data_IF_574832825571
#
_entry.id   IF_574832825571
#
_cell.length_a   1.000
_cell.length_b   1.000
_cell.length_c   1.000
_cell.angle_alpha   90.00
_cell.angle_beta   90.00
_cell.angle_gamma   90.00
#
_symmetry.space_group_name_H-M   'P 1'
#
loop_
_entity.id
_entity.type
_entity.pdbx_description
1 polymer ?
#
# COMPACT_ATOMS: atom_id res chain seq x y z
N UNK A 1 2.64 27.30 -6.53
CA UNK A 1 1.80 26.44 -6.73
C UNK A 1 1.98 25.00 -7.70
N UNK A 2 2.54 24.30 -6.25
CA UNK A 2 2.77 22.63 -6.88
C UNK A 2 2.47 21.81 -6.17
N UNK A 3 1.21 21.73 -5.27
CA UNK A 3 0.63 20.60 -4.68
C UNK A 3 -0.63 20.28 -5.49
N UNK A 4 -1.01 21.27 -6.10
CA UNK A 4 -2.51 20.44 -6.72
C UNK A 4 -2.20 19.59 -7.62
N UNK A 5 -1.49 19.63 -8.47
CA UNK A 5 -1.14 18.24 -9.60
C UNK A 5 -1.26 16.85 -9.11
N UNK A 6 -0.36 16.59 -7.61
CA UNK A 6 -0.15 15.33 -7.06
C UNK A 6 -1.20 14.78 -6.22
N UNK A 7 -1.99 15.73 -6.11
CA UNK A 7 -3.54 15.68 -5.17
C UNK A 7 -4.58 15.17 -6.15
N UNK A 8 -4.73 15.34 -7.31
CA UNK A 8 -5.08 14.98 -8.56
C UNK A 8 -5.06 14.07 -9.82
N UNK A 9 -4.12 13.18 -8.76
CA UNK A 9 -3.74 11.28 -9.59
C UNK A 9 -4.33 10.63 -9.37
N UNK A 10 -4.93 10.15 -10.43
CA UNK A 10 -6.22 9.20 -10.14
C UNK A 10 -5.86 8.03 -9.05
N UNK A 11 -4.69 7.30 -9.67
CA UNK A 11 -3.93 6.82 -8.62
C UNK A 11 -3.97 7.18 -6.95
N UNK A 12 -3.80 8.61 -6.61
CA UNK A 12 -3.67 8.52 -4.95
C UNK A 12 -5.33 9.42 -4.95
N UNK A 13 -6.33 9.68 -5.57
CA UNK A 13 -7.67 9.14 -5.03
C UNK A 13 -7.93 7.89 -5.19
N UNK A 14 -7.65 7.46 -5.33
CA UNK A 14 -8.22 5.63 -5.42
C UNK A 14 -7.37 5.02 -4.13
N UNK A 15 -5.83 5.31 -4.05
CA UNK A 15 -5.37 5.33 -2.54
C UNK A 15 -6.30 5.99 -1.29
N UNK A 16 -6.69 7.10 -1.47
CA UNK A 16 -6.75 7.98 -0.48
C UNK A 16 -8.04 7.49 -0.14
N UNK A 17 -9.50 7.26 -0.87
CA UNK A 17 -10.57 6.94 -0.91
C UNK A 17 -10.40 5.27 -0.03
N UNK A 18 -9.31 4.48 -0.20
CA UNK A 18 -9.50 3.24 0.23
C UNK A 18 -9.09 3.04 1.40
N UNK A 19 -8.14 4.20 1.89
CA UNK A 19 -7.10 4.46 3.49
C UNK A 19 -8.40 4.82 3.64
N UNK A 20 -8.88 6.22 3.72
CA UNK A 20 -10.61 6.94 4.27
C UNK A 20 -11.86 6.09 4.08
N UNK A 21 -11.59 4.86 3.55
CA UNK A 21 -13.20 4.01 3.67
C UNK A 21 -13.33 4.09 5.26
N UNK A 22 -14.75 4.60 5.82
CA UNK A 22 -15.64 4.47 6.40
C UNK A 22 -16.10 3.44 7.10
N UNK A 23 -16.40 2.15 5.72
CA UNK A 23 -17.31 1.06 6.28
C UNK A 23 -16.57 0.37 7.09
N UNK A 24 -17.46 -0.09 8.55
CA UNK A 24 -16.34 -1.22 9.24
C UNK A 24 -15.98 -1.84 8.74
N UNK A 25 -16.48 -2.69 7.72
CA UNK A 25 -15.99 -3.83 6.66
C UNK A 25 -14.73 -3.87 6.13
N UNK A 26 -14.34 -2.57 5.75
CA UNK A 26 -13.93 -1.78 4.60
C UNK A 26 -14.12 -2.47 3.21
N UNK A 27 -15.43 -2.45 3.21
CA UNK A 27 -15.90 -3.21 1.55
C UNK A 27 -15.47 -1.81 0.45
N UNK A 28 -15.47 -1.02 0.48
CA UNK A 28 -15.02 0.06 -0.31
C UNK A 28 -13.38 -0.18 -0.90
N UNK A 29 -12.66 -0.15 0.69
CA UNK A 29 -11.28 -0.55 0.07
C UNK A 29 -10.91 -1.70 0.02
N UNK A 30 -11.49 -2.79 0.05
CA UNK A 30 -11.40 -3.99 -0.56
C UNK A 30 -11.58 -3.91 -2.09
N UNK A 31 -12.50 -3.26 -2.82
CA UNK A 31 -12.92 -3.13 -4.16
C UNK A 31 -11.83 -1.98 -4.87
N UNK A 32 -11.60 -1.05 -3.80
CA UNK A 32 -10.06 -0.39 -4.55
C UNK A 32 -9.01 -1.09 -4.55
N UNK A 33 -8.83 -1.34 -3.72
CA UNK A 33 -7.53 -2.22 -3.40
C UNK A 33 -7.80 -3.49 -4.65
N UNK A 34 -8.54 -3.88 -5.02
CA UNK A 34 -8.77 -4.71 -6.45
C UNK A 34 -8.58 -3.85 -7.94
N UNK A 35 -8.76 -2.72 -7.45
CA UNK A 35 -8.77 -1.81 -8.98
C UNK A 35 -7.77 -1.47 -9.00
N UNK A 36 -6.71 -1.05 -7.99
CA UNK A 36 -5.13 -0.71 -7.94
C UNK A 36 -4.56 -1.96 -8.24
N UNK A 37 -4.68 -3.05 -8.21
CA UNK A 37 -3.99 -4.57 -8.19
C UNK A 37 -4.32 -4.55 -10.21
N UNK A 38 -5.42 -4.41 -10.45
CA UNK A 38 -5.48 -4.34 -11.73
C UNK A 38 -4.79 -3.53 -12.36
N UNK A 39 -4.78 -2.24 -12.27
CA UNK A 39 -4.06 -0.99 -12.74
C UNK A 39 -2.25 -1.14 -12.72
N UNK A 40 -1.89 -2.03 -11.36
CA UNK A 40 -0.69 -1.98 -10.88
C UNK A 40 0.24 -3.08 -11.82
N UNK A 41 -0.67 -4.00 -12.45
CA UNK A 41 -0.14 -5.61 -12.30
C UNK A 41 0.34 -4.75 -14.03
N UNK A 42 1.75 -5.40 -14.18
CA UNK A 42 1.97 -5.28 -15.32
C UNK A 42 2.09 -5.64 -16.10
N UNK A 43 1.45 -7.47 -16.34
CA UNK A 43 0.78 -7.89 -16.61
C UNK A 43 -0.54 -7.55 -17.19
N UNK A 44 -1.02 -6.96 -16.86
CA UNK A 44 -3.29 -5.95 -17.51
C UNK A 44 -2.44 -4.85 -18.60
N UNK A 45 -1.38 -4.60 -18.08
CA UNK A 45 -0.51 -3.65 -18.70
C UNK A 45 -0.51 -3.86 -20.62
N UNK A 46 -1.30 -5.07 -21.34
CA UNK A 46 -0.82 -5.70 -22.61
C UNK A 46 -1.39 -4.96 -23.34
N UNK A 47 -2.16 -3.90 -23.60
CA UNK A 47 -2.13 -3.27 -25.02
C UNK A 47 -1.09 -2.22 -24.86
N UNK A 48 0.02 -2.35 -24.66
CA UNK A 48 1.46 -1.20 -24.62
C UNK A 48 2.41 -2.28 -25.82
N UNK A 49 2.60 -2.10 -26.83
CA UNK A 49 3.32 -2.69 -27.61
C UNK A 49 4.67 -2.30 -27.19
N UNK A 50 4.93 -1.19 -26.07
CA UNK A 50 6.35 -0.53 -25.97
C UNK A 50 6.84 -1.01 -24.02
N UNK A 51 7.77 -1.68 -24.20
CA UNK A 51 8.34 -2.15 -22.66
C UNK A 51 8.60 -0.70 -21.67
N UNK A 52 8.74 0.39 -22.41
CA UNK A 52 9.51 1.75 -21.73
C UNK A 52 8.18 2.14 -21.04
N UNK A 53 6.90 1.93 -21.21
CA UNK A 53 5.86 2.28 -20.96
C UNK A 53 5.32 2.07 -19.70
N UNK A 54 5.21 1.02 -19.54
CA UNK A 54 4.78 -0.33 -18.26
C UNK A 54 5.93 0.26 -17.20
N UNK A 55 7.67 0.53 -17.75
CA UNK A 55 8.16 0.76 -16.41
C UNK A 55 8.46 2.08 -16.01
N UNK A 56 7.62 3.20 -17.15
CA UNK A 56 7.31 4.72 -16.72
C UNK A 56 6.64 5.01 -15.99
N UNK A 57 5.49 4.22 -15.94
CA UNK A 57 4.23 3.86 -14.94
C UNK A 57 4.34 3.84 -13.70
N UNK A 58 5.27 2.47 -13.74
CA UNK A 58 5.59 1.94 -12.39
C UNK A 58 6.31 2.95 -11.52
N UNK A 59 7.03 3.48 -12.28
CA UNK A 59 8.79 4.80 -11.70
C UNK A 59 7.49 5.62 -11.35
N UNK A 60 6.30 6.09 -11.99
CA UNK A 60 5.39 7.09 -11.59
C UNK A 60 4.60 6.66 -10.36
N UNK A 61 4.22 5.44 -10.13
CA UNK A 61 3.73 5.17 -9.25
C UNK A 61 4.02 5.28 -7.99
N UNK A 62 5.87 4.53 -7.53
CA UNK A 62 6.53 4.58 -7.23
C UNK A 62 7.42 6.13 -6.55
N UNK A 63 7.30 7.11 -7.58
CA UNK A 63 7.49 7.93 -7.31
C UNK A 63 6.79 8.83 -6.66
N UNK A 64 5.24 9.30 -6.58
CA UNK A 64 4.35 10.08 -6.24
C UNK A 64 3.03 9.16 -5.69
N UNK A 65 2.98 7.76 -5.41
CA UNK A 65 1.94 7.10 -5.29
C UNK A 65 1.99 6.22 -3.95
N UNK A 66 3.01 5.78 -4.03
CA UNK A 66 3.44 4.67 -3.19
C UNK A 66 3.40 5.05 -1.52
N UNK A 67 4.30 6.80 -1.36
CA UNK A 67 4.35 7.06 0.23
C UNK A 67 3.21 7.63 0.67
N UNK A 68 2.07 7.80 -0.65
CA UNK A 68 0.20 8.12 0.41
C UNK A 68 0.20 6.20 0.82
N UNK A 69 0.08 5.37 0.07
CA UNK A 69 0.09 3.88 0.33
C UNK A 69 0.32 3.86 1.53
N UNK A 70 1.65 3.91 1.81
CA UNK A 70 2.51 3.25 3.02
C UNK A 70 2.33 3.63 4.04
N UNK A 71 1.97 6.01 3.84
CA UNK A 71 1.69 6.43 5.04
C UNK A 71 0.90 5.94 6.38
N UNK A 72 -0.25 4.80 6.67
CA UNK A 72 -0.83 4.89 7.47
C UNK A 72 0.15 3.51 8.27
N UNK A 73 1.00 3.05 7.44
CA UNK A 73 1.42 1.71 8.00
C UNK A 73 3.10 2.55 8.95
N UNK A 74 3.48 3.65 8.12
CA UNK A 74 4.68 4.20 8.58
C UNK A 74 3.87 5.04 10.31
N UNK A 75 3.02 5.13 10.20
CA UNK A 75 2.12 6.51 11.19
C UNK A 75 2.12 5.42 12.52
N UNK A 76 1.34 4.32 12.08
CA UNK A 76 1.33 3.23 13.05
C UNK A 76 1.94 2.23 13.78
N UNK A 77 3.86 2.68 12.95
CA UNK A 77 4.52 2.12 13.62
C UNK A 77 5.77 3.12 13.65
N UNK A 78 5.52 4.27 13.94
CA UNK A 78 6.46 5.01 13.94
C UNK A 78 7.53 5.31 15.07
N UNK A 79 7.16 4.64 16.55
CA UNK A 79 7.89 4.28 17.43
C UNK A 79 8.09 3.11 17.97
N UNK A 80 8.46 2.11 16.65
CA UNK A 80 8.83 1.06 16.73
C UNK A 80 7.71 0.31 17.57
N UNK A 81 6.91 0.87 17.64
CA UNK A 81 5.44 -0.07 18.51
C UNK A 81 4.32 0.88 17.83
N UNK A 82 2.88 -0.48 17.93
CA UNK A 82 1.83 0.17 17.55
C UNK A 82 0.92 1.24 18.05
N UNK A 83 0.38 1.95 17.50
CA UNK A 83 -0.25 2.97 17.77
C UNK A 83 -1.85 3.19 17.91
N UNK A 84 -2.13 2.49 17.15
CA UNK A 84 -3.74 1.64 16.80
C UNK A 84 -3.85 0.65 16.72
N UNK A 85 -4.63 -0.35 17.46
CA UNK A 85 -4.80 -1.48 17.75
C UNK A 85 -6.35 -1.92 17.28
N UNK A 86 -7.01 -0.65 16.79
CA UNK A 86 -8.52 -1.02 16.82
C UNK A 86 -8.78 -1.74 15.18
N UNK A 87 -9.77 -2.96 15.14
CA UNK A 87 -10.26 -3.48 14.50
C UNK A 87 -9.78 -3.11 12.92
N UNK A 88 -9.96 -1.91 12.32
CA UNK A 88 -10.74 -1.06 11.25
C UNK A 88 -9.10 -0.51 10.74
N UNK A 89 -8.32 0.10 11.80
CA UNK A 89 -6.82 0.06 11.71
C UNK A 89 -5.73 -1.63 11.40
N UNK A 90 -6.38 -2.62 11.89
CA UNK A 90 -5.54 -3.60 11.83
C UNK A 90 -5.96 -4.25 10.35
N UNK A 91 -7.49 -4.08 10.05
CA UNK A 91 -8.13 -4.61 8.55
C UNK A 91 -6.86 -3.94 7.35
N UNK A 92 -6.91 -2.28 7.29
CA UNK A 92 -6.49 -1.60 6.81
C UNK A 92 -5.07 -1.70 6.62
N UNK A 93 -4.40 -1.68 7.83
CA UNK A 93 -2.73 -2.10 7.61
C UNK A 93 -2.37 -3.74 6.90
N UNK A 94 -3.36 -4.60 6.68
CA UNK A 94 -3.85 -5.99 6.11
C UNK A 94 -3.88 -5.45 5.10
N UNK A 95 -4.44 -4.73 4.46
CA UNK A 95 -4.82 -4.38 3.15
C UNK A 95 -3.57 -4.16 2.20
N UNK A 96 -2.98 -2.93 2.81
CA UNK A 96 -2.26 -2.52 2.49
C UNK A 96 -0.71 -3.05 2.51
N UNK A 97 -0.16 -4.14 3.08
CA UNK A 97 0.65 -4.98 3.47
C UNK A 97 0.34 -6.19 2.43
N UNK A 98 -0.99 -6.58 2.09
CA UNK A 98 -1.55 -7.72 1.02
C UNK A 98 -0.58 -7.09 -0.63
N UNK A 99 -1.54 -5.78 -0.58
CA UNK A 99 -1.02 -4.61 -1.77
C UNK A 99 0.48 -4.65 -2.05
N UNK A 100 1.14 -4.70 -0.93
CA UNK A 100 3.03 -4.34 -0.94
C UNK A 100 3.39 -5.67 -1.45
N UNK A 101 2.65 -6.87 -0.72
CA UNK A 101 3.47 -8.15 -1.37
C UNK A 101 2.86 -8.38 -2.61
N UNK A 102 1.55 -7.80 -3.19
CA UNK A 102 1.76 -8.18 -4.83
C UNK A 102 2.95 -7.44 -5.55
N UNK A 103 3.07 -5.60 -4.85
CA UNK A 103 4.28 -5.26 -5.75
C UNK A 103 5.61 -5.87 -5.62
N UNK A 104 5.79 -6.56 -4.31
CA UNK A 104 6.84 -7.78 -4.39
C UNK A 104 6.83 -8.91 -5.20
N UNK A 105 5.89 -9.28 -5.77
CA UNK A 105 6.33 -10.64 -6.90
C UNK A 105 6.10 -10.06 -8.20
N UNK A 106 5.22 -8.73 -7.94
CA UNK A 106 4.88 -8.30 -9.58
C UNK A 106 6.14 -7.03 -9.79
N UNK A 107 6.57 -6.16 -9.26
CA UNK A 107 7.72 -5.15 -9.83
C UNK A 107 8.63 -5.09 -9.70
N UNK A 108 9.43 -6.62 -9.49
CA UNK A 108 10.90 -7.03 -9.44
C UNK A 108 12.03 -5.61 -9.25
N UNK A 109 12.29 -4.89 -9.55
CA UNK A 109 13.65 -4.15 -9.03
C UNK A 109 12.66 -2.58 -8.64
N UNK A 110 12.03 -2.22 -8.64
CA UNK A 110 10.95 -0.79 -8.32
C UNK A 110 10.69 -1.05 -6.98
N UNK A 111 9.46 -1.80 -6.47
CA UNK A 111 9.51 -2.56 -5.04
C UNK A 111 10.88 -2.62 -3.98
N UNK A 112 11.94 -3.02 -4.51
CA UNK A 112 13.19 -2.72 -3.49
C UNK A 112 13.92 -1.78 -2.95
N UNK A 113 13.81 -0.83 -3.97
CA UNK A 113 14.43 0.67 -3.67
C UNK A 113 13.28 1.82 -2.52
N UNK A 114 11.94 0.87 -2.81
CA UNK A 114 10.87 1.25 -1.78
C UNK A 114 11.17 0.66 -0.77
N UNK A 115 11.10 -0.41 -0.78
CA UNK A 115 11.44 -1.16 0.90
C UNK A 115 12.37 -0.49 1.20
N UNK A 116 13.98 -0.75 0.61
CA UNK A 116 15.34 -0.52 1.40
C UNK A 116 15.00 0.87 1.73
N UNK A 117 14.59 1.97 1.18
CA UNK A 117 14.56 3.44 1.46
C UNK A 117 13.69 3.54 2.47
N UNK A 118 12.71 2.74 2.65
CA UNK A 118 11.96 3.42 3.91
C UNK A 118 11.99 2.31 4.51
N UNK A 119 13.01 1.34 5.22
CA UNK A 119 12.65 0.67 5.97
C UNK A 119 11.37 -0.41 6.32
N UNK A 120 10.92 -0.61 5.46
CA UNK A 120 9.60 -0.99 5.48
C UNK A 120 9.53 -2.41 5.85
N UNK A 121 10.46 -3.26 5.94
CA UNK A 121 10.68 -4.81 6.38
C UNK A 121 10.65 -4.51 8.51
N UNK A 122 11.77 -3.53 8.79
CA UNK A 122 11.20 -3.12 9.98
C UNK A 122 9.89 -3.14 10.87
N UNK A 123 9.07 -1.89 9.85
CA UNK A 123 7.65 -1.74 9.93
C UNK A 123 6.41 -3.09 10.27
N UNK A 124 6.97 -3.75 8.67
CA UNK A 124 5.96 -4.92 8.94
C UNK A 124 6.28 -5.69 10.07
N UNK A 125 7.60 -6.28 10.43
CA UNK A 125 8.16 -7.15 11.66
C UNK A 125 7.64 -6.18 13.15
N UNK A 126 7.43 -4.55 13.03
CA UNK A 126 6.84 -4.45 14.18
C UNK A 126 5.19 -4.64 14.37
N UNK A 127 4.42 -4.98 13.01
CA UNK A 127 3.09 -4.89 12.99
C UNK A 127 2.96 -6.61 13.48
N UNK A 128 3.79 -7.30 12.24
CA UNK A 128 3.23 -9.20 12.82
C UNK A 128 3.92 -9.32 13.93
N UNK A 129 4.55 -8.46 15.02
CA UNK A 129 4.40 -9.18 16.38
C UNK A 129 3.57 -9.29 17.32
N UNK A 130 2.66 -7.53 16.95
CA UNK A 130 1.15 -7.93 17.25
C UNK A 130 0.28 -8.92 16.97
N UNK A 131 0.08 -9.75 15.34
CA UNK A 131 -0.58 -10.55 15.10
C UNK A 131 -0.32 -11.75 15.93
N UNK A 132 1.05 -12.02 16.87
CA UNK A 132 1.62 -13.28 17.42
C UNK A 132 1.32 -13.04 18.49
N UNK A 133 1.21 -11.92 19.11
CA UNK A 133 0.68 -11.34 20.77
C UNK A 133 -0.39 -11.75 20.63
N UNK A 134 -1.59 -11.67 19.92
CA UNK A 134 -3.05 -11.90 19.90
C UNK A 134 -3.53 -13.26 19.85
N UNK A 135 -2.44 -14.15 19.28
CA UNK A 135 -2.86 -15.61 19.19
C UNK A 135 -3.01 -16.29 20.65
N UNK A 136 -2.80 -15.53 21.84
CA UNK A 136 -3.24 -16.16 23.17
C UNK A 136 -4.33 -15.35 23.96
N UNK A 137 -5.05 -14.61 23.42
CA UNK A 137 -6.19 -14.43 24.45
C UNK A 137 -7.74 -14.81 23.31
N UNK A 138 -7.03 -16.16 22.47
CA UNK A 138 -8.79 -16.52 21.92
C UNK A 138 -8.24 -18.22 22.15
N UNK A 139 -7.68 -18.28 22.55
CA UNK A 139 -7.58 -20.23 23.34
C UNK A 139 -8.27 -20.11 24.58
#
# INVERSE_FOLDING_TARGET
MVGFEKDQMLLNIIIEQMICDTDPELGGAVQLMGVLRILLDPENMLASVNKSEKTDFLNFFYKHSVQILIAPLLENTAHDEPQKEDYRSVQLLGLILELLSFCVEHHTYHIKNCILNKDLLRRILVYAKINSSEGRILQ
#
